data_IF_813889010263
#
_entry.id   IF_813889010263
#
_cell.length_a   1.000
_cell.length_b   1.000
_cell.length_c   1.000
_cell.angle_alpha   90.00
_cell.angle_beta   90.00
_cell.angle_gamma   90.00
#
_symmetry.space_group_name_H-M   'P 1'
#
loop_
_entity.id
_entity.type
_entity.pdbx_description
1 polymer ?
#
# COMPACT_ATOMS: atom_id res chain seq x y z
N UNK A 1 -34.34 23.42 -6.93
CA UNK A 1 -33.68 22.44 -5.95
C UNK A 1 -31.89 22.72 -6.10
N UNK A 2 -31.65 23.83 -4.94
CA UNK A 2 -29.81 24.00 -4.73
C UNK A 2 -29.47 22.60 -4.75
N UNK A 3 -28.20 22.21 -5.65
CA UNK A 3 -27.48 21.31 -4.72
C UNK A 3 -26.28 21.89 -4.17
N UNK A 4 -26.90 21.37 -2.40
CA UNK A 4 -25.77 21.53 -1.40
C UNK A 4 -24.26 21.13 -1.82
N UNK A 5 -23.58 21.14 -2.62
CA UNK A 5 -22.39 20.54 -2.32
C UNK A 5 -21.70 20.29 -1.02
N UNK A 6 -22.14 19.24 -0.20
CA UNK A 6 -21.76 18.58 1.40
C UNK A 6 -19.85 18.61 0.83
N UNK A 7 -19.05 19.51 1.26
CA UNK A 7 -17.57 19.64 1.56
C UNK A 7 -17.58 17.89 2.92
N UNK A 8 -16.90 17.06 2.00
CA UNK A 8 -16.78 16.23 3.21
C UNK A 8 -14.73 16.70 3.14
N UNK A 9 -14.91 16.49 4.96
CA UNK A 9 -13.58 17.10 4.97
C UNK A 9 -13.27 15.34 6.08
N UNK A 10 -11.84 15.07 5.62
CA UNK A 10 -10.99 14.04 5.86
C UNK A 10 -10.01 14.58 6.97
N UNK A 11 -9.88 13.93 7.61
CA UNK A 11 -8.34 14.02 9.20
C UNK A 11 -8.01 12.56 9.20
N UNK A 12 -6.84 12.81 8.48
CA UNK A 12 -6.11 11.35 9.80
C UNK A 12 -4.32 12.06 10.65
N UNK A 13 -4.99 11.45 11.70
CA UNK A 13 -3.86 12.06 12.92
C UNK A 13 -3.02 10.43 12.94
N UNK A 14 -1.63 10.63 12.94
CA UNK A 14 -1.00 9.61 13.04
C UNK A 14 -0.16 9.62 14.32
N UNK A 15 -0.14 8.76 15.06
CA UNK A 15 0.67 8.93 16.29
C UNK A 15 1.86 7.69 16.11
N UNK A 16 3.14 8.21 16.44
CA UNK A 16 4.70 7.68 16.02
C UNK A 16 5.28 7.06 17.33
N UNK A 17 5.91 6.05 17.12
CA UNK A 17 6.77 5.33 17.94
C UNK A 17 8.21 6.23 17.74
N UNK A 18 9.50 6.00 18.77
CA UNK A 18 10.31 6.80 19.58
C UNK A 18 11.32 6.38 18.04
N UNK A 19 11.16 5.72 17.15
CA UNK A 19 12.01 5.85 15.79
C UNK A 19 10.86 5.64 14.39
N UNK A 20 10.15 7.22 14.97
CA UNK A 20 9.52 7.34 14.07
C UNK A 20 8.38 6.89 12.83
N UNK A 21 8.09 5.18 13.29
CA UNK A 21 7.26 4.74 13.04
C UNK A 21 5.93 5.22 13.14
N UNK A 22 4.75 4.90 12.29
CA UNK A 22 3.73 4.94 12.54
C UNK A 22 3.07 3.78 13.27
N UNK A 23 2.67 3.95 14.52
CA UNK A 23 1.94 2.59 15.46
C UNK A 23 0.33 2.79 15.36
N UNK A 24 -0.03 3.77 15.12
CA UNK A 24 -1.77 4.24 15.19
C UNK A 24 -2.13 5.20 13.82
N UNK A 25 -3.10 5.14 13.30
CA UNK A 25 -3.68 5.65 12.15
C UNK A 25 -5.08 6.14 12.97
N UNK A 26 -5.42 7.44 13.09
CA UNK A 26 -6.99 7.67 13.32
C UNK A 26 -7.29 8.49 12.44
N UNK A 27 -8.65 8.19 12.35
CA UNK A 27 -9.02 9.03 10.94
C UNK A 27 -10.53 9.09 11.13
N UNK A 28 -10.64 10.89 10.95
CA UNK A 28 -12.16 11.31 11.17
C UNK A 28 -12.51 11.92 10.45
N UNK A 29 -14.22 11.47 10.18
CA UNK A 29 -14.95 12.49 9.07
C UNK A 29 -15.52 13.21 9.17
N UNK A 30 -15.63 14.55 8.53
CA UNK A 30 -16.61 15.91 9.32
C UNK A 30 -16.26 15.91 10.93
N UNK A 31 -14.72 15.75 11.70
CA UNK A 31 -14.78 15.84 12.82
C UNK A 31 -15.46 14.65 13.61
N UNK A 32 -16.07 13.48 12.94
CA UNK A 32 -16.50 12.43 13.87
C UNK A 32 -15.17 11.08 13.58
N UNK A 33 -14.95 10.04 15.00
CA UNK A 33 -14.09 9.29 14.40
C UNK A 33 -14.89 8.24 13.63
N UNK A 34 -14.19 8.00 12.38
CA UNK A 34 -14.55 7.14 11.38
C UNK A 34 -13.90 5.63 11.72
N UNK A 35 -12.61 5.22 11.83
CA UNK A 35 -11.93 4.24 12.22
C UNK A 35 -10.58 4.32 12.58
N UNK A 36 -9.95 3.67 13.64
CA UNK A 36 -8.13 3.31 14.18
C UNK A 36 -7.83 2.35 13.26
N UNK A 37 -6.68 2.18 12.84
CA UNK A 37 -5.69 1.39 12.52
C UNK A 37 -4.66 0.79 13.39
N UNK A 38 -4.49 0.24 13.98
CA UNK A 38 -3.35 -0.14 14.98
C UNK A 38 -2.23 -0.97 13.63
N UNK A 39 -0.17 -0.28 14.13
CA UNK A 39 0.64 -0.95 13.39
C UNK A 39 1.26 -1.69 13.99
N UNK A 40 1.92 -3.24 13.59
CA UNK A 40 3.19 -3.41 14.27
C UNK A 40 4.28 -4.38 13.34
N UNK A 41 5.31 -4.31 13.78
CA UNK A 41 6.16 -4.61 12.71
C UNK A 41 7.00 -5.60 13.44
N UNK A 42 8.13 -6.44 12.82
CA UNK A 42 8.94 -7.14 12.90
C UNK A 42 9.89 -6.65 11.97
N UNK A 43 11.23 -6.99 12.70
CA UNK A 43 12.65 -6.60 12.22
C UNK A 43 12.46 -5.75 10.89
N UNK A 44 11.88 -4.33 11.14
CA UNK A 44 11.42 -3.01 10.68
C UNK A 44 10.44 -3.34 9.55
N UNK A 45 10.02 -4.48 9.61
CA UNK A 45 8.99 -4.49 8.22
C UNK A 45 8.01 -4.41 8.92
N UNK A 46 6.82 -3.50 8.49
CA UNK A 46 5.24 -3.71 8.57
C UNK A 46 4.73 -5.01 8.49
N UNK A 47 4.21 -5.79 9.15
CA UNK A 47 3.84 -7.11 9.50
C UNK A 47 2.52 -7.65 9.37
N UNK A 48 1.65 -6.05 10.57
CA UNK A 48 0.03 -6.47 10.53
C UNK A 48 -0.44 -4.88 10.90
N UNK A 49 -1.89 -4.97 10.17
CA UNK A 49 -2.62 -3.71 10.44
C UNK A 49 -3.87 -4.22 10.97
N UNK A 50 -4.16 -3.67 11.72
CA UNK A 50 -5.86 -3.95 12.31
C UNK A 50 -6.35 -2.81 12.61
N UNK A 51 -7.07 -2.98 11.58
CA UNK A 51 -8.29 -1.63 11.66
C UNK A 51 -9.81 -1.99 12.02
N UNK A 52 -10.29 -1.08 13.01
CA UNK A 52 -11.30 -1.21 13.45
C UNK A 52 -12.19 0.24 13.11
N UNK A 53 -13.45 -0.07 12.60
CA UNK A 53 -14.31 1.02 11.94
C UNK A 53 -15.37 1.18 13.24
N UNK A 54 -16.12 2.82 13.06
CA UNK A 54 -17.22 3.42 14.26
C UNK A 54 -18.34 2.30 14.15
N UNK A 55 -18.57 1.14 13.19
CA UNK A 55 -19.89 0.33 13.00
C UNK A 55 -19.25 -0.76 13.96
N UNK A 56 -18.40 -1.07 14.41
CA UNK A 56 -17.67 -2.06 15.32
C UNK A 56 -16.90 -3.64 13.82
N UNK A 57 -16.86 -3.29 12.44
CA UNK A 57 -16.47 -3.80 11.92
C UNK A 57 -14.97 -4.07 12.25
N UNK A 58 -14.30 -5.04 11.82
CA UNK A 58 -12.48 -5.11 12.00
C UNK A 58 -12.00 -5.59 10.97
N UNK A 59 -11.04 -5.22 10.47
CA UNK A 59 -10.29 -5.54 9.14
C UNK A 59 -8.94 -6.12 9.58
N UNK A 60 -8.22 -7.46 9.31
CA UNK A 60 -7.03 -7.07 9.96
C UNK A 60 -6.34 -8.03 8.48
N UNK A 61 -4.83 -7.22 8.55
CA UNK A 61 -4.03 -7.82 7.49
C UNK A 61 -2.73 -8.14 8.02
N UNK A 62 -2.17 -9.48 7.36
CA UNK A 62 -0.95 -10.20 7.95
C UNK A 62 -0.07 -9.82 6.31
N UNK A 63 1.24 -9.31 6.70
CA UNK A 63 2.38 -9.14 5.49
C UNK A 63 3.00 -10.29 6.25
N UNK A 64 3.74 -11.07 5.17
CA UNK A 64 4.92 -11.88 5.65
C UNK A 64 6.17 -11.25 4.75
N UNK A 65 7.00 -11.43 4.58
CA UNK A 65 8.45 -11.13 4.27
C UNK A 65 9.34 -11.56 4.26
N UNK A 66 9.96 -11.98 3.01
CA UNK A 66 11.31 -12.88 2.62
C UNK A 66 12.56 -12.06 1.90
N UNK A 67 13.47 -11.79 3.01
CA UNK A 67 14.69 -11.84 2.23
C UNK A 67 14.85 -9.97 1.52
N UNK A 68 13.61 -9.40 2.35
CA UNK A 68 13.27 -8.25 1.64
C UNK A 68 12.08 -7.94 0.72
N UNK A 69 11.62 -8.64 0.06
CA UNK A 69 10.40 -8.95 -0.37
C UNK A 69 9.41 -9.40 0.44
N UNK A 70 8.16 -8.73 0.04
CA UNK A 70 6.70 -8.79 0.56
C UNK A 70 6.43 -10.11 -0.43
N UNK A 71 6.12 -11.09 0.21
CA UNK A 71 5.83 -12.55 -0.13
C UNK A 71 4.36 -13.02 -0.22
N UNK A 72 3.59 -12.08 0.68
CA UNK A 72 2.14 -12.24 1.09
C UNK A 72 1.71 -10.98 1.84
N UNK A 73 0.07 -11.04 1.42
CA UNK A 73 -0.67 -10.27 1.95
C UNK A 73 -2.21 -11.30 2.24
N UNK A 74 -2.41 -11.40 3.56
CA UNK A 74 -3.93 -12.24 3.94
C UNK A 74 -4.42 -10.82 4.61
N UNK A 75 -5.44 -10.45 3.89
CA UNK A 75 -6.98 -9.38 4.62
C UNK A 75 -7.81 -10.45 4.98
N UNK A 76 -8.37 -10.12 6.10
CA UNK A 76 -9.41 -10.84 6.91
C UNK A 76 -10.08 -9.48 7.28
N UNK A 77 -11.79 -10.12 7.43
CA UNK A 77 -12.48 -9.86 7.23
C UNK A 77 -14.25 -10.13 7.98
N UNK A 78 -15.21 -9.50 8.32
CA UNK A 78 -16.36 -10.94 8.63
C UNK A 78 -16.77 -11.43 7.26
N UNK A 79 -16.64 -11.09 6.21
CA UNK A 79 -17.17 -11.81 5.03
C UNK A 79 -16.05 -12.25 4.29
N UNK A 80 -14.72 -13.19 5.04
CA UNK A 80 -13.79 -13.74 4.72
C UNK A 80 -12.85 -13.15 4.43
N UNK A 81 -11.91 -13.90 4.03
CA UNK A 81 -10.15 -14.14 3.71
C UNK A 81 -10.00 -13.93 2.15
N UNK A 82 -9.07 -12.69 2.18
CA UNK A 82 -8.37 -12.98 0.81
C UNK A 82 -6.40 -13.12 0.81
N UNK A 83 -6.21 -13.97 0.10
CA UNK A 83 -4.62 -14.10 -0.25
C UNK A 83 -4.42 -13.64 -1.44
N UNK A 84 -3.03 -12.93 -1.05
CA UNK A 84 -2.28 -12.28 -2.17
C UNK A 84 -0.91 -12.84 -2.05
N UNK A 85 -0.33 -13.63 -2.85
CA UNK A 85 1.36 -14.00 -3.17
C UNK A 85 2.05 -13.60 -4.58
N UNK A 86 3.23 -12.76 -3.67
CA UNK A 86 3.49 -11.70 -4.87
C UNK A 86 4.68 -12.86 -5.49
N UNK A 87 4.75 -12.45 -7.10
CA UNK A 87 6.17 -12.97 -7.62
C UNK A 87 7.00 -11.93 -8.42
N UNK A 88 8.11 -12.50 -8.14
CA UNK A 88 9.48 -11.54 -8.30
C UNK A 88 10.58 -12.16 -9.43
N UNK A 89 10.50 -11.31 -10.36
CA UNK A 89 11.10 -11.80 -11.69
C UNK A 89 12.85 -11.91 -11.77
N UNK A 90 13.42 -11.11 -10.76
CA UNK A 90 14.83 -10.85 -10.62
C UNK A 90 15.34 -10.86 -8.92
N UNK A 91 16.68 -10.91 -9.08
CA UNK A 91 17.60 -10.72 -8.00
C UNK A 91 18.17 -9.68 -7.75
N UNK A 92 17.90 -8.67 -8.94
CA UNK A 92 18.28 -7.43 -8.70
C UNK A 92 17.39 -6.54 -7.48
N UNK A 93 18.07 -5.56 -6.78
CA UNK A 93 17.42 -4.77 -6.10
C UNK A 93 17.51 -3.00 -6.75
N UNK A 94 16.51 -2.47 -6.74
CA UNK A 94 15.95 -1.26 -7.22
C UNK A 94 16.47 -0.44 -6.52
N UNK A 95 16.78 0.69 -6.66
CA UNK A 95 16.07 2.61 -5.67
C UNK A 95 14.76 2.85 -6.55
N UNK A 96 13.65 2.95 -5.71
CA UNK A 96 12.74 3.43 -5.68
C UNK A 96 12.09 4.50 -4.76
N UNK A 97 11.96 5.64 -5.50
CA UNK A 97 11.46 6.72 -4.32
C UNK A 97 10.09 6.85 -4.05
N UNK A 98 9.35 5.78 -4.74
CA UNK A 98 7.78 5.31 -4.49
C UNK A 98 8.07 4.02 -3.87
N UNK A 99 7.85 3.83 -2.79
CA UNK A 99 7.17 3.05 -1.88
C UNK A 99 6.09 2.11 -2.56
N UNK A 100 6.18 1.37 -3.58
CA UNK A 100 5.70 0.34 -4.53
C UNK A 100 4.70 -0.74 -3.35
N UNK A 101 5.53 -1.24 -2.27
CA UNK A 101 4.84 -1.65 -1.13
C UNK A 101 3.76 -0.44 -0.74
N UNK A 102 3.76 0.60 -0.18
CA UNK A 102 2.72 1.53 -0.09
C UNK A 102 1.76 1.67 -0.71
N UNK A 103 1.71 1.68 -2.14
CA UNK A 103 0.68 1.23 -2.90
C UNK A 103 -0.49 0.20 -2.91
N UNK A 104 0.42 -1.17 -2.55
CA UNK A 104 -0.05 -2.42 -2.47
C UNK A 104 -0.37 -3.13 -1.16
N UNK A 105 0.26 -2.20 -0.33
CA UNK A 105 -0.57 -2.15 1.37
C UNK A 105 -1.48 -1.09 1.47
N UNK A 106 -1.59 -0.29 0.60
CA UNK A 106 -2.50 1.17 0.72
C UNK A 106 -4.26 0.41 -0.14
N UNK A 107 -4.08 -0.57 -1.21
CA UNK A 107 -4.84 -0.97 -1.53
C UNK A 107 -5.39 -1.97 -0.78
N UNK A 108 -4.63 -2.90 -0.30
CA UNK A 108 -5.04 -4.31 0.15
C UNK A 108 -5.06 -4.24 1.57
N UNK A 109 -4.93 -3.29 2.26
CA UNK A 109 -4.74 -3.54 3.59
C UNK A 109 -5.70 -2.47 3.98
N UNK A 110 -6.54 -1.92 3.35
CA UNK A 110 -7.07 -0.60 3.69
C UNK A 110 -7.01 0.67 4.79
N UNK A 111 -5.63 1.04 4.39
CA UNK A 111 -5.13 2.10 5.45
C UNK A 111 -5.19 3.88 4.67
N UNK A 112 -5.44 3.05 3.12
CA UNK A 112 -6.26 4.10 2.17
C UNK A 112 -4.79 5.24 1.87
N UNK A 113 -4.80 6.40 0.81
CA UNK A 113 -4.21 6.67 0.02
C UNK A 113 -2.39 7.88 1.05
N UNK A 114 -3.04 8.04 2.37
CA UNK A 114 -2.07 8.43 3.27
C UNK A 114 -0.78 7.48 3.39
N UNK A 115 -0.95 5.99 3.16
CA UNK A 115 0.00 5.45 3.63
C UNK A 115 1.06 4.78 2.47
N UNK A 116 1.20 6.26 0.86
CA UNK A 116 1.63 5.92 0.10
C UNK A 116 2.86 6.89 0.34
N UNK A 117 2.18 8.29 0.68
CA UNK A 117 3.44 9.40 1.65
C UNK A 117 3.72 8.69 2.58
N UNK A 118 3.13 8.26 3.79
CA UNK A 118 4.14 7.65 5.24
C UNK A 118 5.27 6.77 3.98
N UNK A 119 5.43 5.96 3.86
CA UNK A 119 6.33 5.29 3.20
C UNK A 119 7.46 5.77 2.33
N UNK A 120 7.02 6.85 1.87
CA UNK A 120 8.05 7.66 1.04
C UNK A 120 9.06 8.33 2.24
N UNK A 121 8.85 8.33 3.66
CA UNK A 121 9.20 8.67 4.90
C UNK A 121 9.97 7.36 5.57
N UNK A 122 9.66 6.32 5.31
CA UNK A 122 10.18 5.47 5.89
C UNK A 122 9.29 5.20 7.39
N UNK A 123 8.10 5.93 7.82
CA UNK A 123 7.31 6.26 8.41
C UNK A 123 6.08 4.64 8.63
N UNK A 124 6.45 3.72 7.31
CA UNK A 124 5.67 2.40 8.01
C UNK A 124 6.91 1.24 7.73
N UNK A 125 8.11 1.58 7.92
CA UNK A 125 9.05 0.79 8.24
C UNK A 125 9.62 0.44 6.83
N UNK A 126 10.35 -0.63 6.94
CA UNK A 126 11.34 -0.90 5.66
C UNK A 126 10.42 -0.79 4.52
N UNK A 127 10.60 -0.85 3.06
CA UNK A 127 9.94 -0.90 2.24
C UNK A 127 10.85 -2.47 1.40
N UNK A 128 9.79 -2.42 0.11
CA UNK A 128 10.43 -3.70 -0.78
C UNK A 128 11.62 -3.15 -1.68
N UNK A 129 13.00 -3.99 -1.66
CA UNK A 129 14.08 -3.71 -1.94
C UNK A 129 13.93 -4.32 -3.87
N UNK A 130 12.64 -4.97 -3.62
CA UNK A 130 12.28 -5.70 -5.40
C UNK A 130 11.47 -5.16 -5.73
N UNK A 131 11.57 -5.22 -6.93
CA UNK A 131 9.93 -5.32 -7.94
C UNK A 131 9.17 -6.16 -8.09
N UNK A 132 8.13 -6.62 -7.72
CA UNK A 132 6.82 -7.50 -7.73
C UNK A 132 7.06 -7.40 -9.58
N UNK A 133 6.31 -8.66 -10.27
CA UNK A 133 5.97 -8.66 -11.50
C UNK A 133 4.20 -9.26 -11.55
N UNK A 134 3.90 -10.32 -10.60
CA UNK A 134 2.55 -10.70 -10.79
C UNK A 134 2.23 -10.67 -9.12
N UNK A 135 0.87 -10.88 -8.55
CA UNK A 135 0.45 -11.42 -7.72
C UNK A 135 -0.62 -12.21 -8.25
N UNK A 136 -2.11 -12.41 -7.68
CA UNK A 136 -3.11 -13.21 -8.22
C UNK A 136 -3.94 -12.64 -9.16
N UNK A 137 -3.95 -10.99 -9.00
CA UNK A 137 -4.75 -10.18 -10.53
C UNK A 137 -3.83 -9.52 -10.92
N UNK A 138 -2.82 -9.13 -10.59
CA UNK A 138 -2.40 -8.09 -11.48
C UNK A 138 -0.86 -8.85 -11.63
N UNK A 139 -0.65 -8.05 -12.74
CA UNK A 139 0.91 -8.30 -13.78
C UNK A 139 1.37 -6.94 -13.74
N UNK A 140 2.82 -6.59 -13.17
CA UNK A 140 3.47 -5.32 -13.45
C UNK A 140 4.76 -5.78 -14.47
N UNK A 141 4.84 -4.44 -14.91
CA UNK A 141 6.00 -4.67 -16.20
C UNK A 141 6.83 -3.32 -15.64
N UNK A 142 8.15 -3.10 -15.15
CA UNK A 142 8.90 -1.58 -14.94
C UNK A 142 9.77 -1.35 -15.88
N UNK A 143 10.26 -0.01 -16.27
CA UNK A 143 11.37 0.36 -16.71
C UNK A 143 12.35 1.07 -15.91
N UNK A 144 13.74 0.35 -15.83
CA UNK A 144 14.60 1.31 -14.91
C UNK A 144 15.87 1.77 -15.84
N UNK A 145 16.15 3.24 -15.32
CA UNK A 145 17.21 3.70 -15.79
C UNK A 145 18.46 3.62 -15.49
N UNK A 146 19.90 3.36 -15.82
CA UNK A 146 21.18 3.44 -15.95
C UNK A 146 21.61 3.40 -14.40
N UNK A 147 21.06 4.25 -13.81
CA UNK A 147 21.20 4.26 -12.04
C UNK A 147 20.49 3.22 -10.98
N UNK A 148 19.34 1.99 -11.91
CA UNK A 148 18.67 1.61 -11.10
C UNK A 148 17.37 2.39 -10.73
N UNK A 149 16.76 3.50 -11.13
CA UNK A 149 15.53 3.99 -10.91
C UNK A 149 14.41 3.73 -11.77
N UNK A 150 13.65 3.54 -10.48
CA UNK A 150 12.81 3.00 -11.57
C UNK A 150 11.62 4.29 -12.55
N UNK A 151 11.43 3.84 -13.94
CA UNK A 151 11.10 5.21 -14.44
C UNK A 151 9.99 5.17 -14.98
N UNK A 152 9.50 3.53 -14.67
CA UNK A 152 8.07 3.46 -15.44
C UNK A 152 7.19 1.97 -14.75
N UNK A 153 6.19 2.36 -14.13
CA UNK A 153 4.93 1.14 -13.98
C UNK A 153 4.51 1.03 -14.99
N UNK A 154 4.21 -0.39 -15.83
CA UNK A 154 2.75 -0.62 -16.25
C UNK A 154 2.15 -1.54 -15.20
N UNK A 155 0.75 -1.27 -14.75
CA UNK A 155 0.23 -2.52 -14.16
C UNK A 155 -0.74 -2.37 -15.20
N UNK A 156 -1.14 -4.31 -15.37
CA UNK A 156 -2.53 -4.97 -15.80
C UNK A 156 -3.49 -5.98 -14.46
N UNK A 157 -4.59 -5.12 -14.38
CA UNK A 157 -5.41 -6.08 -13.76
C UNK A 157 -6.20 -6.74 -14.44
N UNK A 158 -6.16 -8.33 -14.35
CA UNK A 158 -7.23 -9.34 -15.40
C UNK A 158 -8.22 -9.46 -14.65
N UNK A 159 -9.55 -9.14 -14.92
CA UNK A 159 -10.84 -9.46 -13.99
C UNK A 159 -10.89 -10.90 -14.90
N UNK A 160 -10.41 -12.40 -13.98
CA UNK A 160 -11.05 -13.49 -14.20
C UNK A 160 -12.65 -13.60 -13.96
N UNK A 161 -13.73 -13.24 -15.54
CA UNK A 161 -14.46 -14.29 -15.41
C UNK A 161 -14.89 -13.65 -16.74
N UNK A 162 -14.97 -14.75 -17.76
CA UNK A 162 -15.64 -14.40 -18.99
C UNK A 162 -15.62 -13.54 -19.44
N UNK A 163 -14.65 -12.79 -19.88
CA UNK A 163 -14.09 -11.99 -21.31
C UNK A 163 -13.75 -10.51 -20.12
N UNK A 164 -12.51 -11.11 -19.81
CA UNK A 164 -11.70 -10.00 -19.02
C UNK A 164 -11.81 -8.48 -19.62
N UNK A 165 -12.29 -7.52 -18.56
CA UNK A 165 -11.77 -6.15 -18.81
C UNK A 165 -10.51 -6.11 -18.27
N UNK A 166 -9.22 -5.98 -19.34
CA UNK A 166 -7.92 -5.77 -19.09
C UNK A 166 -8.09 -3.91 -18.37
N UNK A 167 -7.74 -3.52 -17.69
CA UNK A 167 -7.26 -2.63 -17.18
C UNK A 167 -6.16 -2.46 -16.84
N UNK A 168 -5.67 -1.32 -17.43
CA UNK A 168 -4.19 -1.13 -17.91
C UNK A 168 -3.86 0.27 -16.99
N UNK A 169 -3.05 0.75 -15.74
CA UNK A 169 -2.54 2.24 -15.38
C UNK A 169 -1.07 1.91 -15.74
N UNK A 170 -0.46 2.90 -16.47
CA UNK A 170 0.66 3.54 -16.59
C UNK A 170 0.79 4.65 -15.87
N UNK A 171 1.95 4.50 -14.59
CA UNK A 171 3.10 5.94 -14.30
C UNK A 171 4.38 6.17 -14.63
N UNK A 172 4.86 7.08 -14.78
CA UNK A 172 6.08 7.59 -15.43
C UNK A 172 6.47 8.45 -14.11
N UNK A 173 7.96 8.39 -13.78
CA UNK A 173 8.74 9.37 -12.89
C UNK A 173 9.91 10.16 -13.42
N UNK A 174 10.16 11.00 -13.13
CA UNK A 174 10.86 12.29 -13.68
C UNK A 174 11.83 12.07 -12.65
N UNK A 175 12.72 11.96 -11.78
CA UNK A 175 14.18 12.43 -11.11
C UNK A 175 14.59 13.71 -11.53
N UNK A 176 14.50 14.77 -10.37
CA UNK A 176 14.86 16.00 -10.85
C UNK A 176 15.99 15.97 -9.42
N UNK A 177 17.33 16.29 -9.80
CA UNK A 177 18.53 16.60 -8.32
C UNK A 177 18.44 17.83 -8.20
N UNK A 178 18.00 17.84 -6.77
CA UNK A 178 17.82 18.90 -5.31
C UNK A 178 19.38 18.88 -5.39
N UNK A 179 19.42 20.01 -6.05
CA UNK A 179 21.04 20.25 -5.11
C UNK A 179 20.95 21.48 -3.84
#
# INVERSE_FOLDING_TARGET
GSLKSEYRIDESVYTLDDKEKITKITIFNNGVLDSESVLSYTNEYLTEIIRSKKNGSIYRSSIEWTDGKMTKILAENEQGKEIRLMTYSSINKYKTPISICGYLISYHCCIGYCAFLAMQKNYLGLGMEYLPIKDDWTTWTWEVDADDYVTKITEITETTEDGAIRWGTTYTFTYENIE
#
